data_IF_721834188692
#
_entry.id   IF_721834188692
#
_cell.length_a   1.000
_cell.length_b   1.000
_cell.length_c   1.000
_cell.angle_alpha   90.00
_cell.angle_beta   90.00
_cell.angle_gamma   90.00
#
_symmetry.space_group_name_H-M   'P 1'
#
loop_
_entity.id
_entity.type
_entity.pdbx_description
1 polymer ?
#
# COMPACT_ATOMS: atom_id res chain seq x y z
N UNK A 1 6.89 -7.31 -14.65
CA UNK A 1 7.33 -6.05 -14.68
C UNK A 1 7.03 -6.19 -13.01
N UNK A 2 8.37 -5.24 -12.20
CA UNK A 2 8.23 -5.36 -10.40
C UNK A 2 7.72 -3.96 -10.06
N UNK A 3 6.99 -3.75 -9.34
CA UNK A 3 6.36 -2.73 -8.44
C UNK A 3 6.66 -3.01 -6.64
N UNK A 4 7.52 -1.97 -6.67
CA UNK A 4 7.87 -1.78 -4.97
C UNK A 4 6.92 -0.80 -4.19
N UNK A 5 6.63 -1.11 -3.18
CA UNK A 5 5.67 -0.53 -2.35
C UNK A 5 5.82 -0.66 -0.84
N UNK A 6 5.24 0.52 -0.37
CA UNK A 6 5.43 0.33 1.17
C UNK A 6 3.98 1.30 1.45
N UNK A 7 3.59 1.01 2.96
CA UNK A 7 2.24 1.33 3.65
C UNK A 7 2.64 1.96 4.63
N UNK A 8 1.83 3.11 5.38
CA UNK A 8 1.45 3.29 6.56
C UNK A 8 0.27 3.12 6.83
N UNK A 9 0.46 2.95 8.19
CA UNK A 9 -1.22 2.07 8.56
C UNK A 9 -1.26 2.22 10.22
N UNK A 10 -2.61 2.37 10.61
CA UNK A 10 -2.89 2.11 12.04
C UNK A 10 -2.70 0.76 12.26
N UNK A 11 -2.08 0.15 13.33
CA UNK A 11 -2.80 -1.03 14.21
C UNK A 11 -2.69 -1.32 15.25
N UNK A 12 -3.59 -2.08 15.75
CA UNK A 12 -4.22 -2.59 17.19
C UNK A 12 -4.06 -4.36 17.38
N UNK A 13 -3.12 -4.85 16.37
CA UNK A 13 -3.18 -6.39 16.91
C UNK A 13 -4.50 -6.94 16.64
N UNK A 14 -5.70 -6.26 15.71
CA UNK A 14 -6.60 -7.27 15.14
C UNK A 14 -7.24 -6.48 13.72
N UNK A 15 -6.55 -4.86 13.65
CA UNK A 15 -7.00 -4.49 12.38
C UNK A 15 -5.98 -4.12 11.43
N UNK A 16 -5.48 -3.44 10.47
CA UNK A 16 -4.87 -2.94 9.65
C UNK A 16 -5.66 -1.97 8.66
N UNK A 17 -5.55 -0.53 9.60
CA UNK A 17 -6.09 0.45 9.00
C UNK A 17 -5.43 1.31 8.04
N UNK A 18 -5.17 1.01 6.94
CA UNK A 18 -4.03 1.73 5.72
C UNK A 18 -4.59 3.76 5.87
N UNK A 19 -3.04 4.19 6.38
CA UNK A 19 -2.72 5.51 6.05
C UNK A 19 -2.75 6.23 4.54
N UNK A 20 -1.39 5.53 4.48
CA UNK A 20 -1.29 5.52 2.76
C UNK A 20 -0.67 4.66 2.41
N UNK A 21 -0.06 4.77 0.81
CA UNK A 21 0.83 3.45 0.16
C UNK A 21 1.56 4.12 -1.08
N UNK A 22 2.52 4.01 -0.88
CA UNK A 22 3.04 4.49 -2.12
C UNK A 22 3.85 3.24 -2.95
N UNK A 23 3.76 3.41 -4.42
CA UNK A 23 4.34 2.43 -5.12
C UNK A 23 5.18 3.13 -6.34
N UNK A 24 6.30 2.05 -6.63
CA UNK A 24 6.67 2.58 -7.81
C UNK A 24 7.20 1.42 -8.70
N UNK A 25 7.36 1.61 -10.11
CA UNK A 25 7.20 0.74 -10.59
C UNK A 25 9.33 0.33 -11.47
N UNK A 26 9.78 -0.32 -11.89
CA UNK A 26 11.07 -0.57 -12.07
C UNK A 26 11.48 0.46 -13.47
N UNK A 27 10.11 1.10 -14.06
CA UNK A 27 10.44 2.37 -15.04
C UNK A 27 10.19 3.35 -14.56
N UNK A 28 10.04 3.42 -13.40
CA UNK A 28 10.12 4.98 -12.64
C UNK A 28 8.55 5.24 -12.71
N UNK A 29 7.59 4.41 -12.53
CA UNK A 29 6.23 5.31 -12.56
C UNK A 29 5.62 5.41 -11.34
N UNK A 30 5.23 6.41 -10.79
CA UNK A 30 4.92 6.51 -9.34
C UNK A 30 3.30 6.37 -8.65
N UNK A 31 2.91 6.16 -8.13
CA UNK A 31 1.60 6.01 -7.44
C UNK A 31 1.90 6.61 -5.77
N UNK A 32 1.17 7.91 -5.73
CA UNK A 32 0.89 8.03 -4.39
C UNK A 32 -0.06 8.10 -3.93
N UNK A 33 -0.96 7.63 -2.46
CA UNK A 33 -2.34 8.04 -2.18
C UNK A 33 -2.45 7.72 -0.34
N UNK A 34 -3.01 8.95 0.37
CA UNK A 34 -3.90 8.97 1.41
C UNK A 34 -4.87 8.32 1.63
N UNK A 35 -5.31 7.27 2.22
CA UNK A 35 -6.70 7.27 2.59
C UNK A 35 -7.45 8.48 3.43
N UNK A 36 -8.83 8.89 3.01
CA UNK A 36 -9.72 9.62 3.58
C UNK A 36 -10.32 8.85 4.60
N UNK A 37 -10.38 7.53 4.90
CA UNK A 37 -11.45 6.60 5.39
C UNK A 37 -10.39 6.01 6.98
N UNK A 38 -8.80 6.08 7.26
CA UNK A 38 -8.43 5.77 8.45
C UNK A 38 -9.07 6.80 9.35
N UNK A 39 -8.87 6.26 10.63
CA UNK A 39 -9.09 6.83 11.89
C UNK A 39 -8.02 7.56 12.38
N UNK A 40 -7.77 9.04 12.51
CA UNK A 40 -6.46 9.68 13.04
C UNK A 40 -6.74 9.45 14.58
N UNK A 41 -8.48 9.32 15.40
CA UNK A 41 -7.90 9.34 16.72
C UNK A 41 -7.48 7.81 17.89
N UNK A 42 -7.46 6.61 16.60
CA UNK A 42 -6.82 6.00 16.94
C UNK A 42 -4.85 5.45 16.57
N UNK A 43 -4.59 6.51 16.14
CA UNK A 43 -2.90 6.80 16.12
C UNK A 43 -2.33 6.87 17.35
N UNK A 44 -1.40 5.90 17.93
CA UNK A 44 -0.74 6.16 18.84
C UNK A 44 0.33 7.49 18.93
N UNK A 45 1.15 7.39 19.66
CA UNK A 45 2.05 8.82 19.94
C UNK A 45 3.17 8.30 18.18
N UNK A 46 3.93 7.59 18.33
CA UNK A 46 4.84 7.27 17.25
C UNK A 46 3.98 7.49 15.70
N UNK A 47 2.90 7.04 15.54
CA UNK A 47 2.34 6.96 14.44
C UNK A 47 2.08 8.66 14.07
N UNK A 48 1.38 9.42 14.81
CA UNK A 48 1.15 11.25 15.04
C UNK A 48 2.72 11.27 14.45
N UNK A 49 3.85 11.33 15.37
CA UNK A 49 4.84 12.36 15.04
C UNK A 49 5.53 11.50 13.86
N UNK A 50 6.13 10.37 13.38
CA UNK A 50 6.28 9.75 12.47
C UNK A 50 5.77 9.32 11.06
N UNK A 51 4.37 9.82 11.27
CA UNK A 51 3.20 9.61 10.30
C UNK A 51 2.66 10.47 9.86
N UNK A 52 1.89 10.87 10.54
CA UNK A 52 0.75 11.57 10.29
C UNK A 52 1.55 13.05 9.99
N UNK A 53 2.59 14.05 10.83
CA UNK A 53 2.89 14.95 10.77
C UNK A 53 3.35 15.41 9.61
N UNK A 54 3.61 13.81 8.50
CA UNK A 54 4.28 14.00 7.28
C UNK A 54 3.23 14.29 5.92
N UNK A 55 1.97 14.14 5.90
CA UNK A 55 0.79 13.84 5.35
C UNK A 55 1.14 15.36 4.22
N UNK A 56 0.42 14.62 3.27
CA UNK A 56 0.49 16.52 2.18
C UNK A 56 -0.97 17.17 2.92
N UNK A 57 -0.44 18.17 2.59
CA UNK A 57 -2.28 19.01 2.60
C UNK A 57 -3.02 18.68 2.67
N UNK A 58 -4.43 18.62 3.53
CA UNK A 58 -5.58 18.16 2.97
C UNK A 58 -5.98 18.80 1.98
N UNK A 59 -5.56 19.52 1.21
CA UNK A 59 -6.55 20.60 -0.15
C UNK A 59 -5.55 19.18 -1.62
N UNK A 60 -4.72 18.06 -0.68
CA UNK A 60 -3.66 17.67 -2.01
C UNK A 60 -4.51 16.29 -2.40
N UNK A 61 -4.37 16.19 -3.86
CA UNK A 61 -5.31 15.32 -4.41
C UNK A 61 -4.89 13.74 -4.28
N UNK A 62 -3.52 13.79 -3.19
CA UNK A 62 -3.25 12.17 -3.05
C UNK A 62 -4.18 11.67 -1.92
N UNK A 63 -5.08 12.87 -1.17
CA UNK A 63 -6.23 11.64 -0.55
C UNK A 63 -6.85 11.54 -1.26
N UNK A 64 -7.46 10.15 -1.31
CA UNK A 64 -8.53 9.30 -1.74
C UNK A 64 -9.19 8.63 -0.36
N UNK A 65 -10.60 8.31 -0.75
CA UNK A 65 -11.21 7.23 -0.81
C UNK A 65 -10.71 5.93 -1.04
N UNK A 66 -10.75 5.13 -0.20
CA UNK A 66 -9.88 3.45 -0.37
C UNK A 66 -10.93 3.09 -1.54
N UNK A 67 -12.01 3.10 -1.81
CA UNK A 67 -12.44 2.77 -3.71
C UNK A 67 -12.06 3.54 -4.65
N UNK A 68 -11.41 4.55 -4.60
CA UNK A 68 -10.74 5.42 -5.24
C UNK A 68 -9.19 5.09 -5.08
N UNK A 69 -8.27 4.39 -4.38
CA UNK A 69 -7.56 3.94 -4.53
C UNK A 69 -7.34 2.40 -4.80
N UNK A 70 -7.90 1.66 -4.74
CA UNK A 70 -7.75 0.10 -5.03
C UNK A 70 -8.24 0.96 -7.00
N UNK A 71 -9.20 1.48 -7.35
CA UNK A 71 -9.11 1.10 -8.56
C UNK A 71 -7.79 2.00 -9.68
N UNK A 72 -7.31 2.86 -9.05
CA UNK A 72 -6.20 3.69 -9.06
C UNK A 72 -5.00 2.73 -9.41
N UNK A 73 -5.02 1.98 -8.19
CA UNK A 73 -3.36 1.06 -8.23
C UNK A 73 -3.78 -0.12 -8.84
N UNK A 74 -4.92 -0.73 -9.28
CA UNK A 74 -5.34 -1.48 -9.87
C UNK A 74 -5.04 -1.20 -12.05
N UNK A 75 -5.64 0.42 -12.18
CA UNK A 75 -4.74 0.57 -13.37
C UNK A 75 -3.57 0.86 -13.21
N UNK A 76 -2.61 1.30 -12.54
CA UNK A 76 -1.74 1.25 -12.20
C UNK A 76 -0.44 0.44 -12.53
N UNK A 77 -1.06 -0.51 -11.90
CA UNK A 77 -0.45 -2.01 -11.93
C UNK A 77 -0.20 -2.63 -13.33
N UNK A 78 -2.19 -1.86 -13.93
CA UNK A 78 -1.99 -2.67 -15.60
C UNK A 78 -1.77 -4.18 -15.52
N UNK A 79 -1.46 -4.53 -16.85
CA UNK A 79 -1.69 -6.23 -17.35
C UNK A 79 -0.28 -6.44 -17.84
N UNK A 80 1.09 -6.14 -17.20
CA UNK A 80 2.18 -5.97 -18.29
C UNK A 80 1.82 -7.96 -18.37
N UNK A 81 2.94 -7.95 -19.98
CA UNK A 81 2.64 -9.33 -20.39
C UNK A 81 3.53 -10.32 -19.08
N UNK A 82 4.76 -9.93 -18.86
CA UNK A 82 5.38 -11.17 -17.87
C UNK A 82 4.85 -11.39 -16.59
N UNK A 83 3.44 -10.73 -15.82
CA UNK A 83 2.98 -10.63 -14.94
C UNK A 83 3.53 -9.69 -13.88
N UNK A 84 3.20 -9.18 -13.08
CA UNK A 84 3.15 -8.76 -11.45
C UNK A 84 4.29 -9.10 -10.57
N UNK A 85 5.06 -8.47 -10.04
CA UNK A 85 5.79 -8.75 -9.12
C UNK A 85 5.69 -7.98 -8.23
N UNK A 86 5.38 -8.04 -7.20
CA UNK A 86 5.39 -7.31 -5.86
C UNK A 86 6.63 -7.44 -4.85
N UNK A 87 7.10 -6.38 -4.79
CA UNK A 87 8.37 -5.93 -3.78
C UNK A 87 8.11 -5.40 -2.54
N UNK A 88 8.36 -5.66 -1.73
CA UNK A 88 8.45 -4.48 0.18
C UNK A 88 9.67 -4.85 0.46
N UNK A 89 9.99 -4.00 1.77
CA UNK A 89 11.14 -4.50 2.74
C UNK A 89 10.15 -4.66 4.46
N UNK A 90 10.52 -6.09 4.42
CA UNK A 90 9.54 -6.73 5.73
C UNK A 90 7.94 -6.34 5.30
N UNK A 91 8.02 -7.29 4.40
CA UNK A 91 6.49 -6.90 3.75
C UNK A 91 5.37 -7.43 4.42
N UNK A 92 5.17 -7.89 5.56
CA UNK A 92 4.42 -8.68 5.79
C UNK A 92 2.80 -8.10 6.25
N UNK A 93 2.58 -6.96 6.87
CA UNK A 93 1.84 -6.38 7.41
C UNK A 93 1.36 -5.19 5.52
N UNK A 94 2.32 -5.08 4.79
CA UNK A 94 1.88 -3.99 3.51
C UNK A 94 1.11 -5.07 2.92
N UNK A 95 1.44 -6.39 3.11
CA UNK A 95 0.91 -7.18 1.94
C UNK A 95 -0.46 -7.47 2.12
N UNK A 96 -0.47 -7.72 3.75
CA UNK A 96 -2.14 -7.69 3.80
C UNK A 96 -2.78 -5.86 3.78
N UNK A 97 -2.47 -5.06 4.13
CA UNK A 97 -2.89 -4.01 3.83
C UNK A 97 -3.29 -3.39 2.39
N UNK A 98 -2.27 -3.71 1.62
CA UNK A 98 -2.52 -3.72 0.21
C UNK A 98 -4.32 -5.03 -0.50
N UNK A 99 -3.87 -5.66 -0.05
CA UNK A 99 -4.96 -6.92 -0.27
C UNK A 99 -6.20 -6.78 0.32
N UNK A 100 -6.52 -5.73 1.22
CA UNK A 100 -7.51 -5.53 2.30
C UNK A 100 -7.86 -4.17 1.33
N UNK A 101 -7.69 -3.70 0.64
CA UNK A 101 -8.19 -2.54 -0.34
C UNK A 101 -9.63 -3.18 -1.26
N UNK A 102 -9.18 -4.75 -1.47
CA UNK A 102 -10.13 -5.58 -2.18
C UNK A 102 -11.40 -6.62 -0.87
N UNK A 103 -10.98 -6.30 -0.23
CA UNK A 103 -11.72 -7.15 1.16
C UNK A 103 -10.67 -8.67 1.67
N UNK A 104 -11.84 -9.60 1.23
CA UNK A 104 -10.99 -10.91 1.38
C UNK A 104 -10.07 -11.25 0.60
N UNK A 105 -9.36 -12.43 1.22
CA UNK A 105 -8.12 -12.59 -0.20
C UNK A 105 -8.70 -13.23 -1.70
N UNK A 106 -9.85 -13.75 -1.84
CA UNK A 106 -9.92 -14.42 -2.54
C UNK A 106 -10.98 -13.70 -3.24
N UNK A 107 -11.15 -12.04 -3.21
CA UNK A 107 -11.65 -11.02 -3.67
C UNK A 107 -10.19 -10.24 -4.44
N UNK A 108 -9.32 -10.78 -4.35
CA UNK A 108 -7.58 -9.89 -4.63
C UNK A 108 -7.72 -10.16 -6.45
N UNK A 109 -8.13 -8.70 -7.31
CA UNK A 109 -7.94 -9.13 -8.36
C UNK A 109 -6.81 -10.62 -8.99
N UNK A 110 -7.01 -11.43 -10.17
CA UNK A 110 -6.38 -12.55 -10.62
C UNK A 110 -4.77 -12.06 -10.74
N UNK A 111 -4.85 -10.77 -11.73
CA UNK A 111 -3.46 -10.09 -11.94
C UNK A 111 -2.50 -10.04 -10.68
N UNK A 112 -2.90 -9.94 -9.70
CA UNK A 112 -2.32 -9.31 -8.71
C UNK A 112 -1.37 -10.94 -8.10
N UNK A 113 -0.23 -11.02 -7.33
CA UNK A 113 0.46 -12.08 -6.82
C UNK A 113 -0.44 -11.99 -5.52
N UNK A 114 -0.34 -13.68 -4.79
CA UNK A 114 -1.05 -13.97 -3.49
C UNK A 114 0.49 -13.91 -2.69
N UNK A 115 1.54 -13.08 -2.83
CA UNK A 115 2.45 -12.86 -1.89
C UNK A 115 2.98 -11.29 -2.73
N UNK A 116 3.97 -10.87 -1.16
CA UNK A 116 5.00 -10.16 -2.11
C UNK A 116 6.22 -10.89 -1.53
N UNK A 117 7.51 -10.20 -2.59
CA UNK A 117 8.99 -10.71 -2.54
C UNK A 117 9.41 -9.71 -0.82
N UNK A 118 10.04 -10.35 -0.35
CA UNK A 118 10.80 -9.26 0.66
C UNK A 118 12.35 -9.30 0.24
N UNK A 119 12.22 -7.93 0.32
CA UNK A 119 13.42 -7.22 -0.66
C UNK A 119 14.52 -7.06 0.48
N UNK A 120 14.06 -7.52 1.84
CA UNK A 120 15.06 -7.65 3.36
C UNK A 120 15.90 -9.44 3.07
N UNK A 121 15.14 -9.57 2.75
CA UNK A 121 15.79 -11.22 2.34
C UNK A 121 16.59 -11.68 1.52
N UNK A 122 16.18 -10.88 0.22
CA UNK A 122 17.35 -10.57 -1.20
C UNK A 122 17.90 -9.97 -0.56
N UNK A 123 18.40 -9.32 0.20
CA UNK A 123 19.51 -8.02 0.43
C UNK A 123 20.62 -9.24 1.27
N UNK A 124 20.00 -10.04 2.21
CA UNK A 124 20.84 -10.95 2.80
C UNK A 124 21.65 -11.86 1.84
N UNK A 125 21.23 -12.29 0.83
CA UNK A 125 21.06 -13.07 -0.12
C UNK A 125 22.44 -12.91 -1.31
#
# INVERSE_FOLDING_TARGET
>A
MRFFYDTEFIEDGVTIDLVSIGVVDERGREFYAVSTDFDPAKAGPWVRENVLDKLPSPADKAWRSRSQIRADLLEFFGKPSGGIELWAWYAAYDHVALAQLWGAMPDLPRQLPRFTRDLRQRWED
#
